data_IF_265439916013
#
_entry.id   IF_265439916013
#
_cell.length_a   1.000
_cell.length_b   1.000
_cell.length_c   1.000
_cell.angle_alpha   90.00
_cell.angle_beta   90.00
_cell.angle_gamma   90.00
#
_symmetry.space_group_name_H-M   'P 1'
#
loop_
_entity.id
_entity.type
_entity.pdbx_description
1 polymer ?
#
# COMPACT_ATOMS: atom_id res chain seq x y z
N UNK A 1 63.31 29.29 10.19
CA UNK A 1 61.91 28.33 10.48
C UNK A 1 60.78 29.62 9.71
N UNK A 2 60.80 29.82 8.82
CA UNK A 2 59.37 30.53 7.79
C UNK A 2 58.70 29.26 7.08
N UNK A 3 59.34 28.12 6.39
CA UNK A 3 58.88 27.61 5.88
C UNK A 3 58.45 25.57 6.31
N UNK A 4 58.16 26.22 7.77
CA UNK A 4 57.43 24.53 8.02
C UNK A 4 56.15 24.91 8.64
N UNK A 5 55.58 26.12 9.00
CA UNK A 5 54.12 26.43 9.23
C UNK A 5 53.46 26.22 7.88
N UNK A 6 53.87 26.30 7.04
CA UNK A 6 53.22 26.43 5.11
C UNK A 6 53.01 24.70 4.76
N UNK A 7 53.58 23.87 5.73
CA UNK A 7 54.42 22.45 5.65
C UNK A 7 52.90 21.92 6.00
N UNK A 8 52.39 22.42 6.97
CA UNK A 8 51.36 21.68 8.07
C UNK A 8 49.72 21.93 7.88
N UNK A 9 49.67 23.14 6.74
CA UNK A 9 48.37 23.19 6.25
C UNK A 9 48.17 22.36 4.32
N UNK A 10 48.61 21.65 4.28
CA UNK A 10 48.38 20.78 3.05
C UNK A 10 48.15 19.46 3.33
N UNK A 11 47.93 19.21 4.51
CA UNK A 11 47.70 17.27 4.51
C UNK A 11 46.58 17.20 5.72
N UNK A 12 45.04 18.09 5.28
CA UNK A 12 44.03 17.72 5.76
C UNK A 12 42.58 18.80 5.45
N UNK A 13 42.30 18.15 4.52
CA UNK A 13 41.26 17.29 4.47
C UNK A 13 40.70 16.41 3.22
N UNK A 14 40.94 15.48 3.30
CA UNK A 14 40.35 14.04 1.93
C UNK A 14 39.93 13.10 2.93
N UNK A 15 38.47 13.56 3.81
CA UNK A 15 38.00 12.37 4.44
C UNK A 15 36.68 12.97 4.12
N UNK A 16 35.73 13.82 3.59
CA UNK A 16 34.52 13.96 3.56
C UNK A 16 33.85 13.82 2.33
N UNK A 17 34.01 12.66 1.40
CA UNK A 17 33.36 12.14 0.06
C UNK A 17 33.28 10.79 0.07
N UNK A 18 32.72 10.49 1.22
CA UNK A 18 31.91 9.41 1.28
C UNK A 18 30.39 8.97 2.28
N UNK A 19 29.51 9.78 1.40
CA UNK A 19 27.97 9.20 1.86
C UNK A 19 27.59 10.30 0.66
N UNK A 20 27.98 9.74 -0.30
CA UNK A 20 26.22 9.44 -1.71
C UNK A 20 26.19 8.20 -1.03
N UNK A 21 24.93 7.94 -0.32
CA UNK A 21 24.39 7.27 -0.06
C UNK A 21 23.30 6.67 -1.36
N UNK A 22 23.71 5.86 -2.60
CA UNK A 22 23.11 5.31 -3.30
C UNK A 22 21.40 4.78 -2.32
N UNK A 23 20.87 5.80 -2.35
CA UNK A 23 19.54 5.24 -1.78
C UNK A 23 18.97 4.35 -3.20
N UNK A 24 18.95 2.79 -3.03
CA UNK A 24 18.38 2.03 -4.33
C UNK A 24 17.12 2.99 -4.41
N UNK A 25 16.89 3.93 -5.46
CA UNK A 25 15.81 4.22 -5.77
C UNK A 25 14.77 3.07 -6.30
N UNK A 26 14.50 2.23 -5.48
CA UNK A 26 13.52 1.13 -5.87
C UNK A 26 12.56 2.35 -6.71
N UNK A 27 12.56 2.24 -8.45
CA UNK A 27 11.60 3.05 -9.28
C UNK A 27 10.61 3.58 -8.40
N UNK A 28 10.54 4.96 -7.70
CA UNK A 28 9.80 5.71 -7.40
C UNK A 28 9.26 6.64 -8.39
N UNK A 29 8.16 6.13 -8.57
CA UNK A 29 7.27 6.60 -9.67
C UNK A 29 7.51 8.05 -10.05
N UNK A 30 7.50 8.82 -11.01
CA UNK A 30 7.48 10.58 -11.35
C UNK A 30 6.38 10.87 -10.76
N UNK A 31 6.71 12.24 -10.20
CA UNK A 31 5.01 12.90 -10.21
C UNK A 31 4.28 12.75 -10.93
N UNK A 32 4.85 13.14 -12.27
CA UNK A 32 4.14 13.90 -13.59
C UNK A 32 3.38 11.94 -14.28
N UNK A 33 3.79 10.90 -13.54
CA UNK A 33 3.43 9.41 -14.25
C UNK A 33 2.38 9.34 -13.67
N UNK A 34 2.39 9.60 -12.37
CA UNK A 34 1.54 9.38 -10.85
C UNK A 34 0.08 10.32 -11.23
N UNK A 35 0.43 11.46 -11.45
CA UNK A 35 -0.82 12.46 -11.87
C UNK A 35 -1.36 12.12 -13.08
N UNK A 36 -0.90 11.54 -14.56
CA UNK A 36 -1.44 10.61 -15.36
C UNK A 36 -2.46 9.86 -14.76
N UNK A 37 -1.72 8.93 -14.39
CA UNK A 37 -2.63 7.86 -13.70
C UNK A 37 -3.89 8.08 -12.56
N UNK A 38 -3.32 8.89 -12.06
CA UNK A 38 -4.92 9.25 -11.27
C UNK A 38 -5.70 10.08 -11.41
N UNK A 39 -5.39 10.93 -12.21
CA UNK A 39 -6.30 11.80 -13.48
C UNK A 39 -7.39 10.59 -14.55
N UNK A 40 -6.67 9.53 -14.61
CA UNK A 40 -7.53 8.52 -15.36
C UNK A 40 -8.45 8.01 -15.09
N UNK A 41 -8.44 8.16 -13.44
CA UNK A 41 -9.93 7.56 -12.61
C UNK A 41 -9.66 5.37 -12.80
N UNK A 42 -8.76 5.22 -13.85
CA UNK A 42 -8.27 4.13 -13.65
C UNK A 42 -6.88 3.63 -13.52
N UNK A 43 -6.83 3.19 -12.33
CA UNK A 43 -5.92 2.70 -11.77
C UNK A 43 -5.90 1.29 -10.81
N UNK A 44 -4.57 0.73 -10.45
CA UNK A 44 -4.94 -0.63 -9.44
C UNK A 44 -3.39 -0.01 -8.40
N UNK A 45 -4.42 -0.14 -7.03
CA UNK A 45 -3.49 -0.41 -5.62
C UNK A 45 -3.63 -1.88 -5.61
N UNK A 46 -1.84 -2.05 -5.52
CA UNK A 46 -1.24 -3.20 -5.41
C UNK A 46 -1.24 -3.17 -3.77
N UNK A 47 -1.10 -4.52 -3.17
CA UNK A 47 -1.23 -4.30 -1.81
C UNK A 47 0.34 -5.15 -1.47
N UNK A 48 0.97 -4.04 -0.29
CA UNK A 48 2.52 -5.21 -0.22
C UNK A 48 2.46 -5.72 1.21
N UNK A 49 1.66 -4.95 1.88
CA UNK A 49 1.36 -6.23 3.47
C UNK A 49 0.28 -5.62 3.87
N UNK A 50 -0.04 -6.60 4.58
CA UNK A 50 -1.38 -6.68 5.59
C UNK A 50 -1.25 -5.78 7.26
N UNK A 51 -2.11 -5.10 7.48
CA UNK A 51 -2.21 -4.80 8.60
C UNK A 51 -3.57 -4.83 9.49
N UNK A 52 -3.71 -6.10 10.23
CA UNK A 52 -5.30 -6.35 10.56
C UNK A 52 -4.88 -5.59 11.60
N UNK A 53 -6.36 -5.34 12.42
CA UNK A 53 -6.63 -4.37 13.87
C UNK A 53 -6.37 -5.62 15.10
N UNK A 54 -5.27 -5.11 16.09
CA UNK A 54 -5.77 -5.94 17.28
C UNK A 54 -4.09 -7.11 17.64
N UNK A 55 -3.54 -7.43 18.62
CA UNK A 55 -2.71 -7.74 18.96
C UNK A 55 -2.86 -9.17 18.97
N UNK A 56 -3.90 -9.90 18.60
CA UNK A 56 -4.40 -11.17 18.78
C UNK A 56 -3.43 -12.00 17.99
N UNK A 57 -3.88 -10.95 16.49
CA UNK A 57 -3.38 -12.03 15.20
C UNK A 57 -2.19 -11.93 15.63
N UNK A 58 -1.18 -11.36 15.41
CA UNK A 58 0.32 -11.14 15.65
C UNK A 58 1.11 -12.17 16.74
N UNK A 59 0.31 -12.69 17.82
CA UNK A 59 0.56 -13.30 18.65
C UNK A 59 0.41 -14.45 17.73
N UNK A 60 -1.06 -15.01 17.10
CA UNK A 60 -1.60 -16.25 16.62
C UNK A 60 -0.54 -16.34 15.77
N UNK A 61 0.10 -15.44 14.66
CA UNK A 61 0.95 -15.55 13.65
C UNK A 61 2.38 -15.55 14.00
N UNK A 62 2.46 -15.33 15.32
CA UNK A 62 3.95 -15.59 15.47
C UNK A 62 4.15 -16.85 16.27
N UNK A 63 3.12 -17.63 16.88
CA UNK A 63 3.33 -19.13 16.84
C UNK A 63 3.06 -19.65 16.35
N UNK A 64 3.25 -19.53 14.93
CA UNK A 64 3.65 -20.54 14.22
C UNK A 64 4.97 -21.14 13.93
N UNK A 65 5.69 -22.37 14.05
CA UNK A 65 7.21 -22.75 13.80
C UNK A 65 7.18 -22.07 12.24
N UNK A 66 9.13 -21.93 12.54
CA UNK A 66 9.46 -21.47 11.39
C UNK A 66 9.02 -20.45 9.99
N UNK A 67 8.10 -19.01 11.04
CA UNK A 67 7.45 -18.04 10.71
C UNK A 67 7.28 -16.65 11.44
N UNK A 68 7.03 -15.85 10.70
CA UNK A 68 6.74 -14.31 11.91
C UNK A 68 5.79 -13.89 11.25
N UNK A 69 5.08 -13.28 12.02
CA UNK A 69 3.94 -12.53 11.58
C UNK A 69 4.01 -11.18 10.50
N UNK A 70 5.11 -11.06 10.67
CA UNK A 70 5.84 -9.74 9.60
C UNK A 70 5.87 -10.29 8.21
N UNK A 71 6.38 -11.70 7.90
CA UNK A 71 7.10 -12.16 6.81
C UNK A 71 5.86 -12.72 6.41
N UNK A 72 4.10 -13.28 7.42
CA UNK A 72 3.27 -13.56 6.58
C UNK A 72 2.28 -12.09 6.47
N UNK A 73 2.62 -11.11 7.04
CA UNK A 73 1.87 -10.12 6.63
C UNK A 73 2.28 -9.62 5.37
N UNK A 74 3.50 -9.35 5.06
CA UNK A 74 4.31 -9.37 3.86
C UNK A 74 3.75 -9.84 2.60
N UNK A 75 3.03 -9.42 1.72
CA UNK A 75 2.05 -9.83 1.52
C UNK A 75 3.23 -10.07 -0.21
N UNK A 76 2.99 -10.92 -1.17
CA UNK A 76 3.38 -11.56 -2.76
C UNK A 76 2.80 -10.72 -3.59
N UNK A 77 3.08 -10.35 -4.80
CA UNK A 77 2.47 -9.90 -6.15
C UNK A 77 1.27 -10.63 -6.66
N UNK A 78 0.09 -9.61 -6.57
CA UNK A 78 -1.07 -10.16 -7.12
C UNK A 78 -2.46 -9.85 -6.26
N UNK A 79 -2.00 -9.37 -4.93
CA UNK A 79 -3.49 -8.81 -4.51
C UNK A 79 -3.91 -7.52 -4.36
N UNK A 80 -4.71 -7.11 -5.22
CA UNK A 80 -5.10 -6.23 -5.85
C UNK A 80 -6.58 -5.42 -5.24
N UNK A 81 -6.19 -3.87 -6.03
CA UNK A 81 -7.61 -3.46 -5.75
C UNK A 81 -7.31 -2.87 -7.25
N UNK A 82 -8.49 -3.14 -8.47
CA UNK A 82 -8.64 -2.63 -9.18
C UNK A 82 -9.43 -1.94 -9.70
N UNK A 83 -9.49 -0.23 -10.33
CA UNK A 83 -10.37 0.42 -10.47
C UNK A 83 -10.47 0.79 -11.65
N UNK A 84 -11.70 0.48 -12.84
CA UNK A 84 -11.80 0.83 -14.12
C UNK A 84 -13.28 1.52 -14.39
N UNK A 85 -13.55 2.57 -14.97
CA UNK A 85 -14.85 3.21 -14.98
C UNK A 85 -16.11 2.52 -14.60
N UNK A 86 -16.35 0.77 -14.73
CA UNK A 86 -17.51 0.27 -14.78
C UNK A 86 -17.01 -1.25 -14.09
N UNK A 87 -15.75 -1.18 -13.13
CA UNK A 87 -15.96 -2.54 -12.38
C UNK A 87 -14.87 -2.16 -11.80
N UNK A 88 -15.36 -2.82 -10.35
CA UNK A 88 -13.84 -2.53 -9.28
C UNK A 88 -13.81 -3.92 -8.94
N UNK A 89 -12.88 -4.82 -9.37
CA UNK A 89 -11.95 -6.05 -8.86
C UNK A 89 -11.22 -6.14 -7.51
N UNK A 90 -11.99 -6.52 -6.46
CA UNK A 90 -10.81 -6.60 -5.41
C UNK A 90 -10.68 -7.94 -4.86
N UNK A 91 -9.30 -8.24 -4.92
CA UNK A 91 -8.97 -9.37 -4.72
C UNK A 91 -7.82 -9.15 -3.68
N UNK A 92 -8.15 -9.00 -2.40
CA UNK A 92 -7.38 -8.77 -0.99
C UNK A 92 -7.47 -10.10 0.28
N UNK A 93 -6.23 -10.70 0.39
CA UNK A 93 -6.59 -11.46 1.71
C UNK A 93 -6.86 -10.78 2.97
N UNK A 94 -7.58 -11.82 3.93
CA UNK A 94 -8.12 -10.80 5.21
C UNK A 94 -7.25 -11.82 6.45
N UNK A 95 -7.01 -11.01 6.96
CA UNK A 95 -6.27 -11.37 8.99
C UNK A 95 -7.18 -10.70 9.48
N UNK A 96 -7.69 -11.57 10.53
CA UNK A 96 -8.40 -11.11 11.56
C UNK A 96 -10.19 -11.95 11.94
N UNK A 97 -10.69 -11.20 12.78
CA UNK A 97 -11.55 -11.90 12.98
C UNK A 97 -12.92 -11.83 11.93
N UNK A 98 -13.42 -13.08 11.45
CA UNK A 98 -14.86 -12.66 10.87
C UNK A 98 -15.95 -13.09 12.13
N UNK A 99 -16.95 -12.15 11.76
CA UNK A 99 -17.88 -12.27 12.95
C UNK A 99 -19.29 -13.52 12.15
N UNK A 100 -19.16 -13.21 11.06
CA UNK A 100 -20.01 -14.80 10.45
C UNK A 100 -19.35 -15.31 9.00
N UNK A 101 -18.54 -16.43 9.68
CA UNK A 101 -17.55 -16.73 8.80
C UNK A 101 -18.43 -18.21 7.65
N UNK A 102 -17.69 -17.93 6.27
CA UNK A 102 -18.25 -19.05 5.49
C UNK A 102 -17.72 -20.43 5.53
N UNK A 103 -18.32 -21.62 5.79
CA UNK A 103 -17.24 -22.83 5.47
C UNK A 103 -16.65 -22.88 4.17
N UNK A 104 -17.00 -21.89 2.81
CA UNK A 104 -16.33 -21.91 1.71
C UNK A 104 -15.55 -20.75 2.28
N UNK A 105 -13.66 -21.06 1.92
CA UNK A 105 -13.07 -20.88 2.13
C UNK A 105 -12.52 -19.48 1.60
N UNK A 106 -13.00 -19.80 -0.02
CA UNK A 106 -12.48 -18.54 -0.60
C UNK A 106 -13.37 -17.40 -0.53
N UNK A 107 -14.70 -17.39 0.25
CA UNK A 107 -15.37 -16.15 0.79
C UNK A 107 -14.62 -15.36 1.94
N UNK A 108 -13.75 -16.09 2.00
CA UNK A 108 -13.07 -15.37 3.88
C UNK A 108 -12.13 -14.30 3.99
N UNK A 109 -11.76 -13.78 2.31
CA UNK A 109 -10.85 -12.64 1.59
C UNK A 109 -11.77 -11.64 1.40
N UNK A 110 -11.09 -10.94 0.87
CA UNK A 110 -11.93 -9.34 -0.04
C UNK A 110 -11.59 -9.90 -1.27
N UNK A 111 -12.66 -10.90 -2.10
CA UNK A 111 -13.23 -11.28 -3.13
C UNK A 111 -14.22 -10.86 -3.64
N UNK A 112 -13.99 -10.35 -4.69
CA UNK A 112 -16.00 -9.56 -5.41
C UNK A 112 -15.07 -8.68 -6.30
N UNK A 113 -15.89 -8.40 -7.29
CA UNK A 113 -16.60 -7.85 -8.41
C UNK A 113 -17.40 -6.79 -8.24
N UNK A 114 -16.90 -5.53 -8.22
CA UNK A 114 -18.99 -4.53 -8.44
C UNK A 114 -18.83 -3.54 -9.53
N UNK A 115 -20.05 -3.41 -9.61
CA UNK A 115 -20.43 -2.57 -11.08
C UNK A 115 -21.17 -1.69 -10.63
N UNK A 116 -21.84 -1.54 -9.48
CA UNK A 116 -22.45 -0.08 -8.86
C UNK A 116 -21.47 0.35 -7.94
N UNK A 117 -20.84 0.85 -7.94
CA UNK A 117 -19.59 1.71 -6.97
C UNK A 117 -19.56 3.13 -7.36
N UNK A 118 -19.20 4.12 -6.62
CA UNK A 118 -18.70 5.67 -6.43
C UNK A 118 -17.66 5.58 -5.85
N UNK A 119 -16.88 6.54 -6.14
CA UNK A 119 -15.85 6.95 -5.83
C UNK A 119 -15.78 8.79 -5.35
N UNK A 120 -15.47 9.08 -4.12
CA UNK A 120 -15.39 10.67 -3.89
C UNK A 120 -13.90 10.78 -3.55
N UNK A 121 -13.66 11.71 -4.20
CA UNK A 121 -12.17 11.83 -3.87
C UNK A 121 -12.47 13.59 -3.29
N UNK A 122 -11.54 13.32 -2.19
CA UNK A 122 -11.26 14.33 -1.34
C UNK A 122 -9.49 15.21 -0.80
N UNK A 123 -9.17 16.01 -1.06
CA UNK A 123 -7.77 16.35 -0.08
C UNK A 123 -7.26 15.40 0.84
N UNK A 124 -6.08 14.98 0.96
CA UNK A 124 -5.45 14.06 2.08
C UNK A 124 -4.77 15.15 3.06
N UNK A 125 -3.91 14.47 3.68
CA UNK A 125 -2.56 14.68 4.65
C UNK A 125 -1.63 15.47 4.37
N UNK A 126 -0.67 16.64 3.98
CA UNK A 126 0.47 16.76 3.32
C UNK A 126 0.75 16.21 1.80
N UNK A 127 -0.42 16.67 1.36
CA UNK A 127 -0.92 16.55 -0.11
C UNK A 127 -1.02 15.17 -0.52
N UNK A 128 -1.62 14.12 0.14
CA UNK A 128 -2.30 12.96 -0.38
C UNK A 128 -3.48 13.27 -0.69
N UNK A 129 -4.02 12.18 -1.75
CA UNK A 129 -5.44 11.97 -2.31
C UNK A 129 -5.78 10.96 -1.84
N UNK A 130 -7.22 11.33 -1.35
CA UNK A 130 -8.47 10.28 -0.55
C UNK A 130 -9.22 9.84 -1.17
N UNK A 131 -9.55 8.75 -1.81
CA UNK A 131 -10.47 7.75 -2.49
C UNK A 131 -11.59 7.02 -1.54
N UNK A 132 -12.24 7.73 -1.32
CA UNK A 132 -13.67 7.12 -0.43
C UNK A 132 -14.28 6.28 -1.42
N UNK A 133 -14.51 4.82 -1.14
CA UNK A 133 -15.03 4.32 -2.42
C UNK A 133 -16.24 3.51 -1.65
N UNK A 134 -17.69 3.80 -2.25
CA UNK A 134 -17.94 2.73 -2.31
C UNK A 134 -19.13 2.05 -2.95
N UNK A 135 -19.89 0.46 -2.42
CA UNK A 135 -20.74 0.02 -3.21
C UNK A 135 -21.90 -0.80 -2.88
N UNK A 136 -22.93 -0.60 -3.67
CA UNK A 136 -24.15 -0.93 -3.65
C UNK A 136 -24.64 -2.14 -3.57
N UNK A 137 -23.97 -2.99 -4.26
CA UNK A 137 -23.78 -4.46 -4.78
C UNK A 137 -22.88 -5.69 -3.61
N UNK A 138 -22.27 -4.87 -3.06
CA UNK A 138 -21.79 -6.04 -2.22
C UNK A 138 -22.30 -5.39 -0.60
N UNK A 139 -22.85 -6.85 0.18
CA UNK A 139 -23.73 -6.63 1.46
C UNK A 139 -23.23 -6.37 2.32
N UNK A 140 -21.58 -6.69 2.68
CA UNK A 140 -20.94 -6.53 3.58
C UNK A 140 -19.53 -5.27 4.21
N UNK A 141 -19.93 -4.95 2.85
CA UNK A 141 -18.75 -3.88 2.51
C UNK A 141 -19.30 -2.55 2.96
N UNK A 142 -18.91 -1.79 3.79
CA UNK A 142 -19.53 -0.30 4.47
C UNK A 142 -18.86 0.53 3.54
N UNK A 143 -17.48 0.21 3.60
CA UNK A 143 -16.83 1.55 2.88
C UNK A 143 -15.24 1.16 2.53
N UNK A 144 -14.15 1.83 1.77
CA UNK A 144 -12.90 1.64 1.99
C UNK A 144 -12.56 3.18 1.55
N UNK A 145 -11.64 3.17 2.05
CA UNK A 145 -10.72 4.21 1.69
C UNK A 145 -9.40 4.22 1.32
N UNK A 146 -8.66 4.67 0.29
CA UNK A 146 -7.61 4.82 -0.20
C UNK A 146 -6.69 6.29 -0.65
N UNK A 147 -6.06 6.20 0.41
CA UNK A 147 -5.16 7.38 0.48
C UNK A 147 -3.84 6.98 -0.25
N UNK A 148 -3.27 8.03 -1.47
CA UNK A 148 -2.58 7.90 -1.99
C UNK A 148 -1.50 9.37 -2.09
N UNK A 149 0.03 9.03 -1.92
CA UNK A 149 0.85 9.44 -1.63
C UNK A 149 1.41 10.00 -2.86
N UNK A 150 2.38 11.36 -2.87
CA UNK A 150 2.63 12.04 -3.79
C UNK A 150 4.09 11.30 -4.83
N UNK A 151 4.24 10.78 -3.67
CA UNK A 151 5.39 9.17 -4.06
C UNK A 151 4.92 8.09 -4.65
N UNK A 152 3.84 7.63 -4.89
CA UNK A 152 2.75 6.47 -5.94
C UNK A 152 2.74 5.75 -4.39
N UNK A 153 3.32 5.39 -2.89
CA UNK A 153 2.89 4.97 -2.49
C UNK A 153 1.48 5.03 -1.84
N UNK A 154 0.59 3.47 -0.97
CA UNK A 154 -0.57 4.28 -0.98
C UNK A 154 -1.03 3.20 0.23
N UNK A 155 -2.25 3.66 0.60
CA UNK A 155 -2.36 3.52 2.46
C UNK A 155 -4.23 2.75 2.10
N UNK A 156 -4.70 1.32 2.07
CA UNK A 156 -5.98 1.64 1.51
C UNK A 156 -6.12 0.59 3.03
N UNK A 157 -7.65 1.34 3.76
CA UNK A 157 -8.59 0.63 4.72
C UNK A 157 -9.68 0.78 4.43
N UNK A 158 -10.19 -0.73 5.17
CA UNK A 158 -11.77 -1.57 4.87
C UNK A 158 -12.00 -1.46 5.90
N UNK A 159 -13.60 -1.08 6.10
CA UNK A 159 -14.39 -1.24 7.36
C UNK A 159 -15.93 -1.99 6.23
N UNK A 160 -16.22 -3.44 7.05
CA UNK A 160 -17.47 -4.26 6.34
C UNK A 160 -18.09 -4.62 7.84
N UNK A 161 -19.12 -4.97 7.52
CA UNK A 161 -20.43 -5.53 8.80
C UNK A 161 -19.83 -7.04 9.29
N UNK A 162 -19.26 -7.64 8.58
CA UNK A 162 -19.19 -9.22 8.99
C UNK A 162 -18.15 -9.51 9.32
N UNK A 163 -16.89 -8.99 9.67
CA UNK A 163 -15.32 -8.46 10.05
C UNK A 163 -14.83 -7.80 10.69
N UNK A 164 -13.75 -7.60 11.32
CA UNK A 164 -13.25 -6.80 11.89
C UNK A 164 -12.43 -5.94 10.47
N UNK A 165 -12.20 -4.49 10.91
CA UNK A 165 -11.42 -3.80 9.51
C UNK A 165 -10.33 -4.54 9.94
N UNK A 166 -9.76 -3.97 8.70
CA UNK A 166 -8.05 -4.45 8.10
C UNK A 166 -7.55 -2.87 7.32
N UNK A 167 -6.10 -3.01 7.35
CA UNK A 167 -5.58 -1.54 6.34
C UNK A 167 -4.72 -2.40 5.69
N UNK A 168 -3.58 -1.96 4.73
CA UNK A 168 -3.02 -2.52 3.62
C UNK A 168 -2.27 -1.32 3.35
N UNK A 169 -0.80 -1.22 3.09
CA UNK A 169 -0.05 -0.93 2.56
C UNK A 169 0.08 -1.18 1.27
N UNK A 170 0.53 -0.29 0.31
CA UNK A 170 0.64 -0.72 -1.24
C UNK A 170 1.19 0.60 -1.86
N UNK A 171 1.08 0.26 -3.14
CA UNK A 171 1.30 1.41 -3.98
C UNK A 171 0.48 1.56 -5.37
N UNK A 172 0.36 2.61 -5.95
CA UNK A 172 -0.24 2.56 -7.25
C UNK A 172 0.23 2.26 -8.79
N UNK A 173 -0.17 1.66 -9.13
CA UNK A 173 -0.07 0.76 -10.88
C UNK A 173 -1.12 1.33 -11.75
N UNK A 174 -0.47 1.71 -13.26
CA UNK A 174 -0.81 1.88 -14.00
C UNK A 174 -1.97 0.88 -14.18
N UNK A 175 -3.18 0.70 -14.92
CA UNK A 175 -3.97 -0.74 -14.84
C UNK A 175 -3.22 -1.30 -16.39
N UNK A 176 -3.34 -2.62 -16.58
CA UNK A 176 -2.72 -3.33 -17.51
C UNK A 176 -3.81 -3.34 -18.90
N UNK A 177 -3.47 -2.67 -19.93
CA UNK A 177 -4.12 -2.45 -20.95
C UNK A 177 -4.44 -3.76 -21.71
N UNK A 178 -5.20 -4.39 -21.83
CA UNK A 178 -5.74 -5.49 -22.52
C UNK A 178 -5.69 -5.17 -23.95
N UNK A 179 -4.86 -5.92 -24.72
CA UNK A 179 -4.93 -6.15 -25.95
C UNK A 179 -5.83 -6.59 -26.58
#
# INVERSE_FOLDING_TARGET
MKNLAKIMVLIFPMFLFSCASNSSASSAMSAEKLAAILQSQEFTFMAKRANPVGGDVNNILNSFPNSSASRILDLDYGYTVVIKKNELNVNLPYFGRLYNPSYDSTKNGYRFVSKDYKIMETPGRKGSTLYQISTNDQQFLKKMILEVFKNGKAYLSIDSNDRQPISYDGYILENSKKK
#
